data_IF_312198674415
#
_entry.id   IF_312198674415
#
_cell.length_a   1.000
_cell.length_b   1.000
_cell.length_c   1.000
_cell.angle_alpha   90.00
_cell.angle_beta   90.00
_cell.angle_gamma   90.00
#
_symmetry.space_group_name_H-M   'P 1'
#
loop_
_entity.id
_entity.type
_entity.pdbx_description
1 polymer ?
#
# COMPACT_ATOMS: atom_id res chain seq x y z
N UNK A 1 -1.71 14.77 4.34
CA UNK A 1 -0.38 15.06 4.92
C UNK A 1 0.37 15.19 3.89
N UNK A 2 0.28 15.19 2.58
CA UNK A 2 0.92 15.65 1.81
C UNK A 2 1.20 16.95 1.12
N UNK A 3 0.56 17.88 2.05
CA UNK A 3 1.28 19.39 2.33
C UNK A 3 2.06 19.64 3.53
N UNK A 4 2.24 18.95 4.35
CA UNK A 4 2.77 19.28 5.88
C UNK A 4 1.97 19.70 6.66
N UNK A 5 0.75 19.17 6.52
CA UNK A 5 -0.22 19.41 7.54
C UNK A 5 -1.33 18.29 7.92
N UNK A 6 -1.84 18.23 8.43
CA UNK A 6 -2.36 17.09 9.23
C UNK A 6 -4.20 17.73 8.69
N UNK A 7 -4.50 16.39 7.87
CA UNK A 7 -6.14 16.97 7.40
C UNK A 7 -7.11 16.93 8.23
N UNK A 8 -6.70 16.30 9.55
CA UNK A 8 -7.62 15.94 10.86
C UNK A 8 -8.02 17.26 11.90
N UNK A 9 -6.78 17.73 12.36
CA UNK A 9 -6.10 18.57 13.21
C UNK A 9 -5.24 20.02 12.80
N UNK A 10 -5.20 19.83 11.82
CA UNK A 10 -4.53 20.93 10.93
C UNK A 10 -3.05 21.43 11.46
N UNK A 11 -2.55 20.49 12.60
CA UNK A 11 -0.84 20.80 13.16
C UNK A 11 -0.22 20.33 11.73
N UNK A 12 1.09 20.92 11.87
CA UNK A 12 2.63 20.37 10.66
C UNK A 12 3.31 19.35 11.45
N UNK A 13 3.02 18.91 12.79
CA UNK A 13 4.12 18.00 13.42
C UNK A 13 3.67 16.77 12.27
N UNK A 14 4.69 16.01 11.59
CA UNK A 14 3.94 15.08 10.96
C UNK A 14 5.52 14.05 11.04
N UNK A 15 5.26 12.63 11.27
CA UNK A 15 6.39 11.78 10.74
C UNK A 15 6.30 10.85 9.63
N UNK A 16 6.81 11.27 8.70
CA UNK A 16 6.75 10.76 7.77
C UNK A 16 7.39 9.93 7.06
N UNK A 17 6.70 8.97 5.89
CA UNK A 17 7.44 8.15 5.63
C UNK A 17 8.56 7.26 6.43
N UNK A 18 7.29 6.54 7.26
CA UNK A 18 7.53 5.29 8.29
C UNK A 18 7.52 4.32 7.39
N UNK A 19 8.21 3.31 7.40
CA UNK A 19 7.96 1.68 7.45
C UNK A 19 6.92 1.28 8.31
N UNK A 20 6.27 0.23 7.47
CA UNK A 20 5.08 -0.35 8.53
C UNK A 20 5.11 -1.94 8.34
N UNK A 21 5.49 -2.23 9.69
CA UNK A 21 6.46 -3.60 9.42
C UNK A 21 5.10 -4.57 10.37
N UNK A 22 4.86 -5.98 9.32
CA UNK A 22 4.44 -6.97 9.87
C UNK A 22 5.05 -7.88 10.33
N UNK A 23 4.71 -7.77 11.60
CA UNK A 23 5.59 -8.53 12.82
C UNK A 23 4.64 -9.88 12.89
N UNK A 24 5.03 -10.80 12.12
CA UNK A 24 4.85 -12.35 11.76
C UNK A 24 5.07 -13.10 12.65
N UNK A 25 5.04 -14.51 13.17
CA UNK A 25 5.44 -15.54 14.15
C UNK A 25 6.87 -15.90 14.46
N UNK A 26 7.66 -15.59 13.27
CA UNK A 26 9.25 -16.13 12.68
C UNK A 26 10.14 -15.12 12.03
N UNK A 27 10.00 -13.85 11.92
CA UNK A 27 10.34 -12.30 11.64
C UNK A 27 9.40 -11.22 11.30
N UNK A 28 9.87 -10.32 11.46
CA UNK A 28 9.67 -8.78 10.93
C UNK A 28 9.70 -8.04 9.52
N UNK A 29 8.39 -8.34 8.58
CA UNK A 29 9.08 -7.89 7.31
C UNK A 29 8.19 -6.36 7.22
N UNK A 30 8.75 -5.66 5.79
CA UNK A 30 7.43 -4.92 5.59
C UNK A 30 6.18 -5.08 5.71
N UNK A 31 5.08 -4.41 5.46
CA UNK A 31 4.09 -4.78 5.49
C UNK A 31 3.55 -4.64 3.69
N UNK A 32 2.61 -5.21 3.25
CA UNK A 32 2.84 -5.51 1.50
C UNK A 32 1.22 -5.52 1.08
N UNK A 33 1.14 -4.45 0.52
CA UNK A 33 -0.71 -4.98 -0.12
C UNK A 33 -0.64 -5.16 -1.77
N UNK A 34 -1.29 -6.28 -2.15
CA UNK A 34 -1.31 -7.29 -3.03
C UNK A 34 -2.31 -6.66 -4.11
N UNK A 35 -2.49 -6.54 -5.32
CA UNK A 35 -3.59 -6.16 -6.39
C UNK A 35 -3.36 -7.48 -7.44
N UNK A 36 -4.80 -8.52 -7.17
CA UNK A 36 -4.48 -9.43 -7.53
C UNK A 36 -5.25 -9.12 -8.96
N UNK A 37 -4.41 -9.76 -10.20
CA UNK A 37 -5.05 -9.57 -11.62
C UNK A 37 -6.20 -10.60 -11.81
N UNK A 38 -7.17 -10.23 -12.11
CA UNK A 38 -8.43 -11.42 -12.19
C UNK A 38 -7.90 -12.42 -13.77
N UNK A 39 -8.94 -13.66 -13.16
CA UNK A 39 -8.66 -14.90 -14.48
C UNK A 39 -9.32 -13.93 -16.22
N UNK A 40 -8.80 -14.09 -16.95
CA UNK A 40 -9.08 -13.79 -18.04
C UNK A 40 -10.01 -14.77 -18.55
N UNK A 41 -11.43 -13.78 -19.33
CA UNK A 41 -12.08 -14.84 -20.30
C UNK A 41 -11.80 -16.05 -21.09
N UNK A 42 -10.51 -16.12 -20.99
CA UNK A 42 -9.57 -17.07 -22.56
C UNK A 42 -8.52 -17.24 -21.78
N UNK A 43 -8.02 -18.87 -21.31
CA UNK A 43 -6.64 -18.79 -21.01
C UNK A 43 -6.75 -20.66 -21.03
N UNK A 44 -5.71 -21.29 -21.71
CA UNK A 44 -5.03 -22.42 -21.32
C UNK A 44 -5.51 -23.57 -20.08
N UNK A 45 -5.08 -24.67 -20.27
CA UNK A 45 -5.57 -25.58 -19.03
C UNK A 45 -4.61 -25.05 -17.68
N UNK A 46 -4.24 -24.25 -17.76
CA UNK A 46 -3.58 -23.91 -16.70
C UNK A 46 -3.25 -22.43 -16.90
N UNK A 47 -3.62 -21.82 -15.73
CA UNK A 47 -3.54 -20.37 -15.56
C UNK A 47 -2.78 -20.27 -13.92
N UNK A 48 -2.17 -19.20 -13.83
CA UNK A 48 -1.27 -18.59 -12.78
C UNK A 48 -1.57 -17.61 -12.42
N UNK A 49 -2.22 -16.88 -11.64
CA UNK A 49 -2.75 -15.52 -10.80
C UNK A 49 -1.33 -14.65 -10.86
N UNK A 50 -1.45 -13.82 -11.86
CA UNK A 50 -0.92 -12.68 -11.97
C UNK A 50 -0.94 -11.55 -10.75
N UNK A 51 0.02 -11.37 -10.18
CA UNK A 51 -0.22 -9.98 -8.73
C UNK A 51 0.86 -8.95 -8.95
N UNK A 52 0.80 -7.86 -8.33
CA UNK A 52 1.40 -7.00 -8.03
C UNK A 52 1.37 -6.67 -6.62
N UNK A 53 2.58 -6.14 -5.68
CA UNK A 53 2.60 -5.40 -4.58
C UNK A 53 3.61 -4.00 -4.51
N UNK A 54 3.43 -3.97 -3.34
CA UNK A 54 3.78 -2.53 -2.48
C UNK A 54 4.09 -2.26 -1.39
N UNK A 55 4.99 -2.31 -1.10
CA UNK A 55 5.04 -1.95 0.65
C UNK A 55 4.73 -0.54 1.46
N UNK A 56 4.18 -1.00 2.41
CA UNK A 56 3.31 0.36 2.50
C UNK A 56 3.53 0.65 3.80
N UNK A 57 3.62 2.45 3.41
CA UNK A 57 4.36 3.27 4.38
C UNK A 57 3.32 4.36 4.95
N UNK A 58 3.74 5.01 6.33
CA UNK A 58 2.90 5.55 6.91
C UNK A 58 3.36 7.33 7.11
N UNK A 59 2.42 7.88 6.90
CA UNK A 59 2.21 9.49 7.44
C UNK A 59 1.49 9.58 8.76
N UNK A 60 2.14 9.83 9.95
CA UNK A 60 1.39 10.37 10.99
C UNK A 60 1.57 11.23 11.87
N UNK A 61 0.52 11.71 12.09
CA UNK A 61 0.14 13.46 12.86
C UNK A 61 0.71 12.98 14.68
N UNK A 62 1.95 13.88 15.05
CA UNK A 62 2.37 13.29 16.11
C UNK A 62 1.64 13.95 17.60
N UNK A 63 0.38 14.93 16.77
CA UNK A 63 -0.72 15.26 17.44
C UNK A 63 -1.88 14.60 17.77
N UNK A 64 -1.98 14.21 16.72
CA UNK A 64 -3.81 13.43 17.18
C UNK A 64 -3.88 12.04 16.73
N UNK A 65 -2.63 11.62 16.04
CA UNK A 65 -2.38 10.13 15.66
C UNK A 65 -3.23 9.35 14.22
N UNK A 66 -3.06 10.86 13.40
CA UNK A 66 -4.35 10.63 12.25
C UNK A 66 -3.49 10.14 11.17
N UNK A 67 -3.33 8.87 10.49
CA UNK A 67 -2.43 8.08 9.56
C UNK A 67 -2.96 8.22 8.19
N UNK A 68 -2.22 8.03 7.47
CA UNK A 68 -2.10 8.44 5.81
C UNK A 68 -0.95 7.13 5.50
N UNK A 69 -1.55 6.29 4.53
CA UNK A 69 -0.90 4.87 4.09
C UNK A 69 -0.76 5.71 2.74
N UNK A 70 0.50 4.83 2.40
CA UNK A 70 0.99 5.04 1.05
C UNK A 70 1.84 3.87 0.70
N UNK A 71 1.64 3.75 -0.95
CA UNK A 71 2.25 2.05 -1.39
C UNK A 71 3.69 2.83 -2.23
N UNK A 72 4.60 1.97 -2.12
CA UNK A 72 5.91 2.54 -3.09
C UNK A 72 5.84 1.90 -4.42
N UNK A 73 5.10 1.11 -4.99
CA UNK A 73 4.38 0.60 -6.43
C UNK A 73 3.65 0.81 -7.07
N UNK A 74 2.97 2.52 -7.00
CA UNK A 74 1.65 2.57 -7.63
C UNK A 74 1.86 2.30 -9.25
N UNK A 75 2.44 2.13 -9.59
CA UNK A 75 2.65 2.04 -11.56
C UNK A 75 2.17 0.43 -11.82
N UNK A 76 2.90 -0.27 -11.01
CA UNK A 76 2.46 -1.79 -11.17
C UNK A 76 1.46 -2.19 -10.71
N UNK A 77 1.21 -1.73 -9.81
CA UNK A 77 -0.34 -1.92 -8.83
C UNK A 77 -1.60 -1.13 -9.77
N UNK A 78 -1.09 -0.43 -10.18
CA UNK A 78 -2.59 0.24 -11.26
C UNK A 78 -2.60 -0.58 -12.40
N UNK A 79 -1.74 -0.63 -13.29
CA UNK A 79 -1.86 -1.69 -14.62
C UNK A 79 -2.38 -3.05 -13.80
N UNK A 80 -2.12 -3.78 -12.61
CA UNK A 80 -2.79 -5.16 -12.65
C UNK A 80 -4.43 -4.56 -11.90
N UNK A 81 -4.71 -3.50 -11.68
CA UNK A 81 -5.41 -3.47 -10.97
C UNK A 81 -6.82 -3.04 -12.34
N UNK A 82 -6.24 -2.15 -13.30
CA UNK A 82 -7.24 -1.65 -14.83
C UNK A 82 -7.38 -3.14 -16.03
N UNK A 83 -6.78 -4.39 -15.09
CA UNK A 83 -7.01 -5.95 -16.04
C UNK A 83 -8.13 -6.37 -15.53
N UNK A 84 -8.67 -6.01 -14.15
CA UNK A 84 -10.17 -6.38 -13.66
C UNK A 84 -11.22 -5.40 -13.38
N UNK A 85 -10.42 -3.88 -13.90
CA UNK A 85 -11.36 -3.05 -14.51
C UNK A 85 -11.71 -1.91 -15.14
#
# INVERSE_FOLDING_TARGET
MKNGKCPKCGSREVMADLEVRDDGRNSSHPLRVAVEEPEPPKHGRIWVQGQSFGEVHAWICANCGYTELYTNNLAEMKQSYKKGH
#
